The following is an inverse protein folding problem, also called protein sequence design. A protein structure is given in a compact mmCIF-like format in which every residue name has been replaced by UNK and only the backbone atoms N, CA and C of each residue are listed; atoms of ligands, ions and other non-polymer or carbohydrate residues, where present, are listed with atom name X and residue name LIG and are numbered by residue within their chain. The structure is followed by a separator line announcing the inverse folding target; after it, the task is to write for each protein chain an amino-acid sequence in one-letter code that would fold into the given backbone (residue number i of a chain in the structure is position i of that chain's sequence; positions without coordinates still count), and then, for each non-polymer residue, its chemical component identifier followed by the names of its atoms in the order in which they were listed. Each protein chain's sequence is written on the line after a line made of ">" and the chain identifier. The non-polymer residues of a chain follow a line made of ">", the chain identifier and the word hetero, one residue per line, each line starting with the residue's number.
data_IF_388268325756
#
_entry.id   IF_388268325756
#
_cell.length_a   1.000
_cell.length_b   1.000
_cell.length_c   1.000
_cell.angle_alpha   90.00
_cell.angle_beta   90.00
_cell.angle_gamma   90.00
#
_symmetry.space_group_name_H-M   'P 1'
#
loop_
_entity.id
_entity.type
_entity.pdbx_description
1 polymer ?
#
# COMPACT_ATOMS: atom_id res chain seq x y z
N UNK A 1 -18.09 -10.97 -3.93
CA UNK A 1 -17.75 -10.34 -5.05
C UNK A 1 -16.80 -11.81 -5.85
N UNK A 2 -17.63 -11.73 -7.29
CA UNK A 2 -16.39 -13.18 -7.87
C UNK A 2 -15.23 -12.77 -8.66
N UNK A 3 -14.47 -13.67 -8.23
CA UNK A 3 -13.04 -13.39 -8.93
C UNK A 3 -12.75 -14.74 -9.77
N UNK A 4 -11.93 -14.85 -10.97
CA UNK A 4 -10.99 -16.31 -11.01
C UNK A 4 -9.98 -16.68 -9.94
N UNK A 5 -10.26 -17.66 -9.94
CA UNK A 5 -9.15 -18.34 -8.82
C UNK A 5 -7.62 -18.32 -9.15
N UNK A 6 -7.19 -18.36 -10.40
CA UNK A 6 -5.66 -17.89 -9.91
C UNK A 6 -5.20 -16.75 -9.91
N UNK A 7 -6.41 -15.39 -10.56
CA UNK A 7 -6.65 -14.08 -9.44
C UNK A 7 -6.98 -14.52 -7.89
N UNK A 8 -7.32 -14.71 -7.63
CA UNK A 8 -7.63 -14.98 -5.91
C UNK A 8 -6.38 -15.27 -5.49
N UNK A 9 -5.86 -16.50 -5.86
CA UNK A 9 -4.56 -17.21 -5.94
C UNK A 9 -3.41 -16.01 -5.65
N UNK A 10 -3.06 -15.53 -6.99
CA UNK A 10 -1.96 -14.54 -6.92
C UNK A 10 -2.18 -13.37 -6.69
N UNK A 11 -3.30 -12.52 -6.04
CA UNK A 11 -3.64 -11.44 -5.19
C UNK A 11 -3.34 -11.55 -3.73
N UNK A 12 -3.29 -13.10 -3.72
CA UNK A 12 -3.14 -13.60 -1.65
C UNK A 12 -1.71 -14.05 -1.99
N UNK A 13 -0.96 -13.77 -2.71
CA UNK A 13 0.52 -14.13 -2.87
C UNK A 13 1.02 -15.99 -2.60
N UNK A 14 0.25 -16.73 -2.77
CA UNK A 14 0.22 -18.16 -2.88
C UNK A 14 1.35 -18.22 -3.96
N UNK A 15 1.97 -17.51 -5.12
CA UNK A 15 2.67 -17.54 -6.17
C UNK A 15 2.26 -16.52 -7.30
N UNK A 16 3.22 -16.22 -8.15
CA UNK A 16 3.04 -16.00 -9.50
C UNK A 16 2.03 -16.44 -10.37
N UNK A 17 1.04 -16.03 -11.10
CA UNK A 17 -0.05 -16.35 -11.78
C UNK A 17 0.50 -17.53 -12.58
N UNK A 18 1.47 -17.84 -13.05
CA UNK A 18 2.20 -18.78 -13.83
C UNK A 18 2.44 -20.16 -12.54
N UNK A 19 3.14 -20.21 -11.44
CA UNK A 19 2.96 -21.01 -10.61
C UNK A 19 1.37 -21.52 -9.72
N UNK A 20 0.73 -20.10 -9.40
CA UNK A 20 -0.44 -20.80 -9.31
C UNK A 20 -1.55 -21.49 -10.01
N UNK A 21 -1.25 -21.54 -11.55
CA UNK A 21 -1.83 -21.91 -12.69
C UNK A 21 -1.28 -23.57 -12.59
N UNK A 22 -0.16 -23.54 -11.98
CA UNK A 22 0.38 -24.88 -11.95
C UNK A 22 -0.13 -25.60 -10.49
N UNK A 23 0.05 -24.85 -9.77
CA UNK A 23 -0.66 -25.40 -8.34
C UNK A 23 -1.95 -25.81 -8.47
N UNK A 24 -3.03 -25.54 -9.16
CA UNK A 24 -4.30 -25.84 -9.50
C UNK A 24 -4.00 -26.97 -9.91
N UNK A 25 -3.63 -26.96 -11.36
CA UNK A 25 -3.80 -28.08 -12.42
C UNK A 25 -3.09 -29.17 -11.91
N UNK A 26 -1.98 -29.38 -10.57
CA UNK A 26 -1.80 -30.69 -9.83
C UNK A 26 -2.44 -30.42 -8.43
N UNK A 27 -3.76 -30.26 -8.70
CA UNK A 27 -4.70 -30.61 -7.76
C UNK A 27 -4.78 -30.40 -6.35
N UNK A 28 -3.49 -29.33 -6.00
CA UNK A 28 -3.32 -28.54 -4.75
C UNK A 28 -4.26 -28.09 -4.12
N UNK A 29 -5.05 -27.55 -5.25
CA UNK A 29 -6.13 -26.20 -4.77
C UNK A 29 -7.75 -27.18 -4.22
N UNK A 30 -7.86 -27.07 -3.36
CA UNK A 30 -9.70 -26.87 -3.00
C UNK A 30 -10.22 -25.52 -2.87
N UNK A 31 -11.63 -26.00 -3.31
CA UNK A 31 -12.52 -24.56 -3.53
C UNK A 31 -13.64 -25.45 -2.40
N UNK A 32 -14.24 -25.45 -1.25
CA UNK A 32 -15.22 -26.01 -0.39
C UNK A 32 -15.16 -27.46 -0.60
N UNK A 33 -13.85 -27.50 -0.18
CA UNK A 33 -13.21 -28.75 0.03
C UNK A 33 -13.54 -30.01 -1.17
N UNK A 34 -13.63 -29.20 -2.10
CA UNK A 34 -13.54 -30.08 -3.19
C UNK A 34 -12.30 -29.66 -4.04
N UNK A 35 -12.15 -30.45 -5.22
CA UNK A 35 -10.35 -29.85 -6.00
C UNK A 35 -10.96 -29.53 -6.93
N UNK A 36 -10.43 -28.30 -7.42
CA UNK A 36 -10.21 -27.41 -8.58
C UNK A 36 -9.33 -27.71 -9.54
N UNK A 37 -9.61 -27.84 -10.74
CA UNK A 37 -8.25 -28.29 -11.73
C UNK A 37 -8.39 -27.09 -12.58
N UNK A 38 -9.35 -26.10 -12.66
CA UNK A 38 -9.17 -24.94 -13.64
C UNK A 38 -9.09 -23.85 -13.26
N UNK A 39 -8.10 -23.10 -13.34
CA UNK A 39 -7.39 -21.72 -13.32
C UNK A 39 -8.48 -20.85 -13.42
N UNK A 40 -9.45 -20.66 -14.14
CA UNK A 40 -10.22 -19.57 -15.05
C UNK A 40 -11.43 -19.82 -14.25
N UNK A 41 -11.97 -20.95 -13.35
CA UNK A 41 -12.70 -21.27 -12.09
C UNK A 41 -13.39 -20.04 -11.14
N UNK A 42 -14.41 -19.23 -11.01
CA UNK A 42 -14.86 -18.20 -10.70
C UNK A 42 -15.26 -18.57 -9.25
N UNK A 43 -14.85 -18.02 -8.01
CA UNK A 43 -14.69 -17.90 -6.75
C UNK A 43 -15.49 -16.46 -6.03
N UNK A 44 -16.25 -17.00 -5.11
CA UNK A 44 -17.08 -15.61 -4.49
C UNK A 44 -15.78 -15.77 -3.25
N UNK A 45 -15.51 -14.13 -3.17
CA UNK A 45 -14.65 -13.72 -2.19
C UNK A 45 -15.08 -14.16 -0.89
N UNK A 46 -16.35 -13.99 -0.58
CA UNK A 46 -16.97 -13.85 0.52
C UNK A 46 -17.56 -14.85 1.05
N UNK A 47 -18.21 -15.92 0.38
CA UNK A 47 -18.75 -17.34 0.60
C UNK A 47 -17.57 -18.03 0.30
N UNK A 48 -17.30 -18.43 -0.49
CA UNK A 48 -16.02 -19.95 -0.55
C UNK A 48 -14.63 -19.67 0.66
N UNK A 49 -14.52 -20.97 0.63
CA UNK A 49 -13.76 -21.72 1.31
C UNK A 49 -12.09 -22.20 0.13
N UNK A 50 -11.20 -21.06 0.23
CA UNK A 50 -9.96 -22.08 -0.57
C UNK A 50 -9.25 -22.04 0.13
N UNK A 51 -8.65 -23.76 -0.19
CA UNK A 51 -7.66 -23.88 0.53
C UNK A 51 -6.20 -24.38 -0.45
N UNK A 52 -4.62 -24.48 0.09
CA UNK A 52 -3.70 -24.52 -0.72
C UNK A 52 -3.31 -25.70 -0.16
N UNK A 53 -2.66 -26.66 -0.18
CA UNK A 53 -2.39 -28.02 0.46
C UNK A 53 -2.50 -27.77 1.77
N UNK A 54 -4.04 -27.92 1.84
CA UNK A 54 -5.06 -27.94 3.18
C UNK A 54 -4.68 -26.51 4.42
N UNK A 55 -4.18 -25.77 3.82
CA UNK A 55 -4.09 -24.91 4.44
C UNK A 55 -4.87 -23.41 4.04
N UNK A 56 -5.99 -23.15 4.96
CA UNK A 56 -7.08 -21.70 4.07
C UNK A 56 -6.14 -20.24 3.50
N UNK A 57 -6.44 -20.03 2.69
CA UNK A 57 -6.28 -18.88 1.93
C UNK A 57 -7.75 -17.97 1.90
N UNK A 58 -7.47 -16.81 2.90
CA UNK A 58 -8.21 -15.70 2.92
C UNK A 58 -8.30 -14.78 2.20
N UNK A 59 -9.05 -14.32 1.51
CA UNK A 59 -9.03 -13.03 0.48
C UNK A 59 -9.34 -12.04 1.38
N UNK A 60 -8.42 -10.65 0.97
CA UNK A 60 -8.42 -9.31 1.41
C UNK A 60 -7.81 -8.84 0.30
N UNK A 61 -8.95 -7.97 -0.28
CA UNK A 61 -9.38 -7.00 -1.50
C UNK A 61 -8.36 -5.94 -1.23
N UNK A 62 -8.37 -5.19 0.03
CA UNK A 62 -7.31 -4.06 0.08
C UNK A 62 -6.72 -4.52 1.68
N UNK A 63 -5.63 -3.64 1.95
CA UNK A 63 -4.80 -3.92 3.14
C UNK A 63 -4.74 -1.95 3.28
N UNK A 64 -4.62 -2.04 4.75
CA UNK A 64 -4.19 -0.45 4.96
C UNK A 64 -3.23 -0.68 6.59
N UNK A 65 -1.90 0.22 6.35
CA UNK A 65 -1.26 -0.18 7.12
C UNK A 65 -1.21 1.64 8.34
N UNK A 66 -0.96 1.72 9.24
CA UNK A 66 -0.49 3.11 9.29
C UNK A 66 0.95 2.78 9.62
N UNK A 67 1.66 3.67 9.11
CA UNK A 67 3.21 3.85 9.38
C UNK A 67 3.49 5.15 9.93
N UNK A 68 4.36 5.10 11.17
CA UNK A 68 5.02 6.05 11.90
C UNK A 68 6.64 5.96 10.98
N UNK A 69 6.90 6.64 10.06
CA UNK A 69 7.82 6.63 9.08
C UNK A 69 8.67 7.27 9.64
N UNK A 70 10.08 6.45 10.02
CA UNK A 70 11.38 6.44 10.49
C UNK A 70 12.12 7.95 9.63
N UNK A 71 12.95 8.96 10.06
CA UNK A 71 13.65 9.41 9.26
C UNK A 71 15.05 8.39 8.40
N UNK A 72 15.78 9.03 7.31
CA UNK A 72 16.03 8.39 6.64
C UNK A 72 15.61 6.87 5.47
N UNK A 73 14.53 6.85 5.44
CA UNK A 73 13.54 6.25 4.62
C UNK A 73 12.64 7.05 3.21
N UNK A 74 12.51 6.12 2.61
CA UNK A 74 11.87 7.09 0.99
C UNK A 74 10.30 6.66 0.96
N UNK A 75 9.59 7.56 0.64
CA UNK A 75 8.38 7.09 0.51
C UNK A 75 8.27 6.93 -0.78
N UNK A 76 8.57 5.50 -0.92
CA UNK A 76 8.41 5.10 -2.77
C UNK A 76 7.66 3.53 -2.72
N UNK A 77 7.53 2.70 -3.79
CA UNK A 77 7.18 1.28 -3.73
C UNK A 77 8.46 0.56 -3.58
N UNK A 78 9.88 1.27 -4.65
CA UNK A 78 10.86 0.51 -4.99
C UNK A 78 11.75 1.59 -5.26
N UNK A 79 13.00 1.45 -4.35
CA UNK A 79 13.91 2.18 -4.47
C UNK A 79 15.42 1.21 -4.33
N UNK A 80 16.27 1.68 -5.75
CA UNK A 80 17.31 0.40 -5.46
C UNK A 80 18.40 1.08 -5.05
N UNK A 81 18.62 1.91 -4.35
CA UNK A 81 19.38 2.93 -3.18
C UNK A 81 18.84 2.84 -2.00
N UNK A 82 18.02 3.46 -1.94
CA UNK A 82 17.60 3.75 -0.51
C UNK A 82 16.27 2.09 -0.09
N UNK A 83 16.53 2.42 1.16
CA UNK A 83 14.85 1.58 1.90
C UNK A 83 13.83 2.75 1.86
N UNK A 84 13.26 1.83 1.34
CA UNK A 84 11.76 1.93 1.35
C UNK A 84 10.42 2.48 2.44
N UNK A 85 9.58 3.04 2.20
CA UNK A 85 8.61 2.73 3.63
C UNK A 85 8.08 1.00 3.40
N UNK A 86 8.42 0.46 2.18
CA UNK A 86 7.20 -1.02 1.94
C UNK A 86 8.29 -1.78 2.35
N UNK A 87 9.52 -1.60 2.53
CA UNK A 87 10.32 -2.53 2.92
C UNK A 87 10.58 -2.34 4.54
N UNK A 88 9.76 -1.72 5.15
CA UNK A 88 9.49 -1.62 6.78
C UNK A 88 7.96 -2.35 7.43
N UNK A 89 7.49 -2.67 5.97
CA UNK A 89 5.78 -3.28 6.23
C UNK A 89 6.13 -4.77 6.46
N UNK A 90 6.04 -5.55 7.13
CA UNK A 90 5.84 -7.15 7.45
C UNK A 90 4.31 -7.84 7.06
N UNK A 91 4.23 -7.29 5.65
CA UNK A 91 2.95 -8.35 4.88
C UNK A 91 3.26 -9.61 4.51
N UNK A 92 2.57 -10.51 4.38
CA UNK A 92 2.46 -11.66 3.95
C UNK A 92 2.76 -11.55 1.84
N UNK A 93 3.58 -10.91 1.94
CA UNK A 93 4.32 -10.19 0.24
C UNK A 93 3.66 -9.62 -0.68
N UNK A 94 2.78 -8.84 -0.23
CA UNK A 94 1.63 -8.40 -1.07
C UNK A 94 2.99 -7.09 -2.02
N UNK A 95 2.74 -6.86 -3.05
CA UNK A 95 3.86 -6.39 -3.87
C UNK A 95 2.75 -5.35 -4.63
N UNK A 96 1.36 -4.90 -4.13
CA UNK A 96 0.80 -3.94 -5.13
C UNK A 96 0.66 -2.90 -4.29
N UNK A 97 1.50 -2.97 -2.92
CA UNK A 97 0.98 -1.65 -2.16
C UNK A 97 1.85 -0.66 -2.22
N UNK A 98 1.41 0.17 -1.89
CA UNK A 98 2.04 2.03 -2.17
C UNK A 98 1.83 3.22 -1.09
N UNK A 99 2.73 4.10 -0.84
CA UNK A 99 2.19 4.86 -0.01
C UNK A 99 1.19 6.16 -0.36
N UNK A 100 0.33 6.14 0.65
CA UNK A 100 -0.24 7.08 0.13
C UNK A 100 -0.12 8.83 0.21
N UNK A 101 0.44 9.48 -0.66
CA UNK A 101 1.61 10.51 -0.63
C UNK A 101 2.66 10.53 -0.45
N UNK A 102 3.62 11.73 0.13
CA UNK A 102 5.41 11.53 0.53
C UNK A 102 5.47 12.21 1.79
N UNK A 103 5.86 11.72 2.63
CA UNK A 103 7.06 12.18 3.41
C UNK A 103 8.35 12.70 2.84
N UNK A 104 9.78 13.63 2.68
CA UNK A 104 10.88 13.81 2.89
C UNK A 104 11.59 12.59 3.58
N UNK A 105 12.40 12.43 2.78
CA UNK A 105 13.65 11.37 3.33
C UNK A 105 13.64 11.41 4.88
N UNK A 106 14.01 12.64 5.04
CA UNK A 106 14.55 13.08 6.88
C UNK A 106 12.74 13.25 7.38
N UNK A 107 11.80 13.75 6.92
CA UNK A 107 10.21 13.81 7.36
C UNK A 107 10.16 12.48 8.20
N UNK A 108 9.76 12.90 9.30
CA UNK A 108 9.19 11.48 10.52
C UNK A 108 7.57 11.91 10.35
N UNK A 109 6.57 10.92 11.08
CA UNK A 109 5.47 10.50 10.92
C UNK A 109 4.32 10.11 10.08
N UNK A 110 3.13 10.02 10.16
CA UNK A 110 1.98 9.36 9.64
C UNK A 110 2.23 9.19 8.39
N UNK A 111 2.46 8.02 7.83
CA UNK A 111 2.14 7.93 6.54
C UNK A 111 1.01 6.00 6.25
N UNK A 112 0.07 6.14 5.43
CA UNK A 112 -0.98 5.88 5.30
C UNK A 112 0.00 5.13 3.80
N UNK A 113 -0.03 3.29 4.15
CA UNK A 113 0.37 2.66 2.64
C UNK A 113 -0.94 1.49 2.73
N UNK A 114 -1.17 1.62 1.32
CA UNK A 114 -2.23 0.53 0.71
C UNK A 114 -2.56 -0.08 -0.36
N UNK A 115 -2.99 -0.55 -0.94
CA UNK A 115 -3.70 -0.87 -2.34
C UNK A 115 -4.93 -0.58 -3.04
N UNK A 116 -5.92 0.58 -1.84
CA UNK A 116 -6.26 0.83 -2.70
C UNK A 116 -6.27 2.29 -3.16
N UNK A 117 -5.86 2.48 -4.52
CA UNK A 117 -6.21 3.55 -5.13
C UNK A 117 -7.17 4.41 -5.38
N UNK A 118 -8.20 3.84 -4.95
CA UNK A 118 -9.69 4.80 -4.78
C UNK A 118 -9.42 5.55 -3.50
N UNK A 119 -9.07 4.96 -2.39
CA UNK A 119 -9.22 5.45 -1.20
C UNK A 119 -7.71 7.13 -1.24
N UNK A 120 -7.11 6.29 -1.83
CA UNK A 120 -5.61 7.07 -1.77
C UNK A 120 -5.90 8.07 -2.85
N UNK A 121 -6.60 8.08 -3.82
CA UNK A 121 -7.15 9.24 -4.77
C UNK A 121 -7.86 10.30 -3.76
N UNK A 122 -8.73 9.76 -3.24
CA UNK A 122 -9.89 10.40 -2.44
C UNK A 122 -8.99 11.65 -0.91
N UNK A 123 -7.92 10.72 -0.58
CA UNK A 123 -7.07 11.60 0.32
C UNK A 123 -6.12 12.63 -0.30
N UNK A 124 -5.56 12.12 -1.16
CA UNK A 124 -4.54 13.02 -2.18
C UNK A 124 -5.32 14.47 -2.65
N UNK A 125 -6.65 13.63 -3.25
CA UNK A 125 -7.06 15.08 -3.98
C UNK A 125 -7.33 16.25 -3.50
N UNK A 126 -7.18 17.35 -3.71
CA UNK A 126 -7.34 18.69 -3.40
C UNK A 126 -9.05 18.92 -3.28
N UNK A 127 -9.78 18.35 -4.17
CA UNK A 127 -11.27 18.15 -4.24
C UNK A 127 -11.84 17.91 -3.17
N UNK A 128 -10.89 16.94 -2.30
CA UNK A 128 -11.96 16.79 -1.23
C UNK A 128 -11.47 17.16 0.32
N UNK A 129 -10.68 18.39 0.33
CA UNK A 129 -9.82 19.03 1.04
C UNK A 129 -9.48 18.19 2.28
N UNK A 130 -8.96 17.01 2.42
CA UNK A 130 -8.85 16.05 3.75
C UNK A 130 -6.95 17.04 4.00
N UNK A 131 -8.07 17.38 5.21
CA UNK A 131 -6.57 18.24 5.98
C UNK A 131 -5.41 17.51 6.63
N UNK A 132 -4.26 17.71 6.40
CA UNK A 132 -2.81 17.55 6.56
C UNK A 132 -2.07 18.43 7.44
N UNK A 133 -1.79 17.84 8.86
CA UNK A 133 -1.38 18.80 9.76
C UNK A 133 0.12 18.48 9.83
N UNK A 134 1.36 19.14 9.53
CA UNK A 134 2.61 19.35 10.20
C UNK A 134 3.35 20.18 11.21
N UNK A 135 3.51 19.37 11.82
CA UNK A 135 4.76 20.32 12.88
C UNK A 135 5.96 20.14 12.34
N UNK A 136 6.27 21.59 12.63
CA UNK A 136 7.99 21.77 12.09
C UNK A 136 8.74 22.89 13.03
N UNK A 137 9.81 22.71 13.36
CA UNK A 137 10.37 23.18 14.44
C UNK A 137 11.72 23.67 13.64
N UNK A 138 11.51 24.65 13.74
CA UNK A 138 12.56 26.34 12.89
C UNK A 138 13.74 26.80 14.19
N UNK A 139 14.82 27.41 13.52
CA UNK A 139 15.52 27.65 13.97
C UNK A 139 15.58 29.32 13.69
N UNK A 140 15.23 30.34 14.42
CA UNK A 140 14.86 31.68 14.54
C UNK A 140 13.60 31.95 14.78
N UNK A 141 13.13 33.42 14.71
CA UNK A 141 11.74 33.64 15.03
C UNK A 141 11.01 33.96 14.09
N UNK A 142 9.94 33.55 13.54
CA UNK A 142 9.22 33.92 12.52
C UNK A 142 8.01 34.94 12.99
N UNK A 143 8.12 36.43 11.74
CA UNK A 143 7.27 37.17 12.14
C UNK A 143 6.01 36.45 11.99
N UNK A 144 4.49 37.53 12.33
CA UNK A 144 3.16 37.26 12.22
C UNK A 144 3.11 37.52 10.35
N UNK A 145 4.05 38.14 9.90
CA UNK A 145 3.80 38.41 8.17
C UNK A 145 4.53 36.49 7.69
N UNK A 146 5.27 36.29 8.13
CA UNK A 146 5.88 35.21 7.26
C UNK A 146 5.00 33.62 7.86
N UNK A 147 3.70 34.05 8.46
CA UNK A 147 3.44 32.82 8.98
C UNK A 147 2.02 33.14 8.09
N UNK A 148 1.90 33.98 7.30
CA UNK A 148 0.65 34.18 6.18
C UNK A 148 0.68 32.92 5.36
N UNK A 149 -0.58 32.34 5.55
CA UNK A 149 -1.04 31.32 4.71
C UNK A 149 -0.61 31.17 3.63
N UNK A 150 0.74 30.31 3.12
CA UNK A 150 1.28 30.20 1.84
C UNK A 150 0.31 29.14 1.01
N UNK A 151 -0.80 29.88 1.00
CA UNK A 151 -2.13 29.17 0.46
C UNK A 151 -2.04 28.53 -1.00
N UNK A 152 -0.81 29.15 -1.94
CA UNK A 152 -0.85 28.25 -2.93
C UNK A 152 0.66 27.92 -3.25
N UNK A 153 1.55 27.79 -2.73
CA UNK A 153 2.46 27.44 -3.17
C UNK A 153 3.18 26.18 -3.07
N UNK A 154 3.23 25.56 -4.34
CA UNK A 154 3.96 24.07 -4.17
C UNK A 154 5.38 24.74 -3.16
N UNK A 155 5.47 24.32 -1.71
CA UNK A 155 7.02 24.12 -1.00
C UNK A 155 7.43 22.92 -1.99
N UNK A 156 8.37 22.58 -2.78
CA UNK A 156 9.05 22.04 -3.62
C UNK A 156 9.53 21.35 -1.94
N UNK A 157 9.69 20.29 -2.28
CA UNK A 157 10.69 19.49 -1.30
C UNK A 157 12.30 19.76 -1.05
N UNK A 158 12.52 20.52 -2.59
CA UNK A 158 14.07 21.51 -2.08
C UNK A 158 13.89 22.48 -0.94
N UNK A 159 13.11 23.10 -0.58
CA UNK A 159 13.38 24.40 -0.16
C UNK A 159 12.93 24.15 1.19
N UNK A 160 12.28 23.31 1.42
CA UNK A 160 12.45 23.10 3.09
C UNK A 160 13.76 23.11 4.08
N UNK A 161 14.87 22.43 3.15
CA UNK A 161 15.83 22.35 3.80
C UNK A 161 17.28 23.44 3.75
N UNK A 162 17.12 23.93 3.06
CA UNK A 162 17.77 25.16 2.63
C UNK A 162 17.78 26.88 3.29
N UNK A 163 16.63 26.68 3.48
CA UNK A 163 16.24 28.34 4.84
C UNK A 163 15.67 28.33 5.38
N UNK A 164 15.31 27.26 6.65
CA UNK A 164 14.44 28.06 7.62
C UNK A 164 15.59 27.22 8.64
#
# INVERSE_FOLDING_TARGET
>A
MFIRLDKYLADMQVGTRSEVKELIRKKRVTVNDNIVTKPESKINTDGDSVNVDGNAVGYHEYEYFMLNKPAGVVSATDDNTCTTVIDLIKTNNRKDLFPVGRLDKDTEGLLIITNDGAMAHDLLSPKKHVDKTYYAKVKGKISDMEVKPVSYTHLRAHETSAHL
#
